data_IF_426057075342
#
_entry.id   IF_426057075342
#
_cell.length_a   1.000
_cell.length_b   1.000
_cell.length_c   1.000
_cell.angle_alpha   90.00
_cell.angle_beta   90.00
_cell.angle_gamma   90.00
#
_symmetry.space_group_name_H-M   'P 1'
#
loop_
_entity.id
_entity.type
_entity.pdbx_description
1 polymer ?
#
# COMPACT_ATOMS: atom_id res chain seq x y z
N UNK A 1 1.34 -1.68 -20.36
CA UNK A 1 1.15 -2.52 -19.34
C UNK A 1 2.65 -2.73 -18.81
N UNK A 2 3.23 -3.01 -17.52
CA UNK A 2 4.32 -3.95 -17.19
C UNK A 2 4.23 -5.12 -17.77
N UNK A 3 5.56 -6.18 -18.09
CA UNK A 3 4.77 -7.28 -18.19
C UNK A 3 4.09 -7.93 -17.39
N UNK A 4 3.42 -8.91 -17.65
CA UNK A 4 1.99 -9.63 -16.93
C UNK A 4 3.15 -10.25 -16.21
N UNK A 5 3.86 -10.71 -15.98
CA UNK A 5 4.67 -11.25 -14.97
C UNK A 5 4.83 -10.44 -13.31
N UNK A 6 4.65 -9.06 -13.86
CA UNK A 6 5.27 -7.90 -12.98
C UNK A 6 3.93 -6.93 -12.61
N UNK A 7 2.78 -7.70 -12.59
CA UNK A 7 1.44 -7.27 -13.04
C UNK A 7 0.66 -7.89 -11.17
N UNK A 8 1.22 -8.47 -10.53
CA UNK A 8 0.93 -8.78 -8.96
C UNK A 8 1.66 -8.62 -8.55
N UNK A 9 1.63 -8.84 -7.00
CA UNK A 9 3.09 -8.60 -5.72
C UNK A 9 3.75 -9.90 -6.26
N UNK A 10 5.05 -9.34 -6.07
CA UNK A 10 6.33 -9.57 -6.40
C UNK A 10 7.72 -8.89 -5.73
N UNK A 11 8.47 -9.77 -5.62
CA UNK A 11 10.02 -9.70 -4.34
C UNK A 11 10.86 -8.33 -5.72
N UNK A 12 10.63 -8.42 -7.17
CA UNK A 12 11.41 -7.58 -7.86
C UNK A 12 10.90 -6.11 -7.65
N UNK A 13 9.51 -6.07 -7.29
CA UNK A 13 9.60 -4.38 -7.37
C UNK A 13 9.56 -3.81 -6.02
N UNK A 14 10.01 -4.66 -4.76
CA UNK A 14 10.17 -4.09 -3.41
C UNK A 14 11.94 -4.04 -3.45
N UNK A 15 12.39 -5.06 -4.06
CA UNK A 15 13.73 -4.46 -4.15
C UNK A 15 14.58 -3.41 -5.38
N UNK A 16 13.45 -3.30 -6.23
CA UNK A 16 13.37 -2.05 -6.77
C UNK A 16 13.40 -0.73 -5.65
N UNK A 17 12.38 -0.81 -5.56
CA UNK A 17 12.03 0.07 -4.46
C UNK A 17 13.10 0.71 -3.31
N UNK A 18 13.34 -0.57 -2.82
CA UNK A 18 14.69 -0.61 -1.82
C UNK A 18 15.99 0.12 -2.54
N UNK A 19 16.45 0.05 -3.83
CA UNK A 19 17.50 0.58 -4.08
C UNK A 19 17.43 1.91 -4.24
N UNK A 20 15.81 2.40 -5.34
CA UNK A 20 15.37 3.89 -5.19
C UNK A 20 16.04 4.73 -3.96
N UNK A 21 15.41 4.32 -2.92
CA UNK A 21 15.41 4.39 -1.64
C UNK A 21 16.78 4.56 -1.14
N UNK A 22 17.57 3.68 -1.56
CA UNK A 22 18.69 3.70 -0.82
C UNK A 22 19.83 4.83 -1.81
N UNK A 23 19.46 5.01 -3.35
CA UNK A 23 20.37 5.90 -3.68
C UNK A 23 19.94 7.45 -3.49
N UNK A 24 19.09 7.37 -2.83
CA UNK A 24 18.14 9.06 -2.28
C UNK A 24 18.95 8.77 -0.70
N UNK A 25 19.72 8.16 -0.25
CA UNK A 25 19.45 8.07 1.12
C UNK A 25 18.73 8.12 2.23
N UNK A 26 17.33 7.65 1.82
CA UNK A 26 16.14 7.59 2.06
C UNK A 26 15.92 6.56 3.27
N UNK A 27 15.45 6.38 4.49
CA UNK A 27 15.38 5.37 5.41
C UNK A 27 16.31 4.10 5.54
N UNK A 28 17.31 4.51 5.11
CA UNK A 28 18.45 3.51 5.20
C UNK A 28 19.05 3.51 6.67
N UNK A 29 18.86 1.96 7.14
CA UNK A 29 19.33 1.69 8.34
C UNK A 29 20.70 1.19 8.13
N UNK A 30 21.28 1.40 9.09
CA UNK A 30 22.86 1.27 8.83
C UNK A 30 22.93 0.27 10.31
N UNK A 31 22.33 0.47 11.35
CA UNK A 31 22.17 -0.58 12.43
C UNK A 31 20.60 -1.25 12.72
N UNK A 32 20.21 -2.65 12.56
CA UNK A 32 19.36 -3.03 12.67
C UNK A 32 18.73 -3.33 13.98
N UNK A 33 17.72 -2.04 14.49
CA UNK A 33 17.05 -1.95 15.90
C UNK A 33 17.06 -3.59 16.07
N UNK A 34 16.61 -4.08 17.07
CA UNK A 34 16.45 -5.21 18.54
C UNK A 34 14.83 -5.04 18.36
N UNK A 35 13.87 -4.24 18.20
CA UNK A 35 12.85 -4.42 17.01
C UNK A 35 12.32 -3.66 16.22
N UNK A 36 11.95 -4.19 15.46
CA UNK A 36 10.62 -3.86 13.99
C UNK A 36 9.92 -4.34 13.96
N UNK A 37 8.40 -3.40 13.74
CA UNK A 37 7.39 -4.20 13.97
C UNK A 37 6.61 -3.26 12.96
N UNK A 38 6.42 -4.75 12.09
CA UNK A 38 5.32 -3.94 10.83
C UNK A 38 4.02 -3.09 10.42
N UNK A 39 3.92 -2.48 10.28
CA UNK A 39 3.21 -1.11 9.80
C UNK A 39 2.29 -1.79 8.72
N UNK A 40 0.70 -2.21 9.13
CA UNK A 40 -0.37 -2.23 8.75
C UNK A 40 -0.56 -0.81 7.41
N UNK A 41 -0.11 0.14 7.52
CA UNK A 41 -0.33 1.18 6.71
C UNK A 41 1.00 1.95 6.40
N UNK A 42 1.37 1.84 5.03
CA UNK A 42 2.68 2.02 4.38
C UNK A 42 1.80 3.47 3.53
N UNK A 43 1.97 4.85 3.77
CA UNK A 43 1.43 5.97 2.67
C UNK A 43 2.20 6.35 1.48
N UNK A 44 1.45 6.25 1.07
CA UNK A 44 2.34 6.55 -0.72
C UNK A 44 2.15 8.19 -1.08
N UNK A 45 1.71 8.79 0.21
CA UNK A 45 1.37 10.51 -0.17
C UNK A 45 0.05 10.62 0.83
N UNK A 46 -0.26 12.26 0.48
CA UNK A 46 -1.85 12.48 0.91
C UNK A 46 -2.70 11.88 0.93
N UNK A 47 -3.35 11.50 2.17
CA UNK A 47 -5.00 10.24 2.82
C UNK A 47 -5.87 11.65 1.84
N UNK A 48 -6.44 10.88 0.75
CA UNK A 48 -7.18 11.79 -0.35
C UNK A 48 -8.98 10.97 -0.08
N UNK A 49 -8.49 9.87 0.91
CA UNK A 49 -10.20 9.22 1.36
C UNK A 49 -11.36 9.87 1.23
N UNK A 50 -11.12 11.23 2.13
CA UNK A 50 -12.41 12.06 2.03
C UNK A 50 -12.86 12.80 0.63
N UNK A 51 -11.98 12.93 0.17
CA UNK A 51 -12.15 14.12 -1.23
C UNK A 51 -12.74 12.66 -2.23
N UNK A 52 -12.43 11.63 -2.15
CA UNK A 52 -12.43 10.52 -2.96
C UNK A 52 -14.33 10.25 -2.61
N UNK A 53 -14.32 10.38 -1.09
CA UNK A 53 -15.63 10.29 -1.11
C UNK A 53 -16.78 11.29 -1.29
N UNK A 54 -16.27 12.51 -1.32
CA UNK A 54 -16.88 13.57 -1.47
C UNK A 54 -17.34 13.64 -3.15
N UNK A 55 -16.51 13.25 -4.21
CA UNK A 55 -16.54 13.30 -5.34
C UNK A 55 -17.50 12.56 -5.59
N UNK A 56 -18.28 11.73 -4.91
CA UNK A 56 -19.71 10.55 -5.02
C UNK A 56 -19.04 9.51 -6.33
N UNK A 57 -18.27 9.30 -6.41
CA UNK A 57 -17.74 8.52 -7.88
C UNK A 57 -18.60 6.96 -7.87
N UNK A 58 -19.10 7.71 -8.94
CA UNK A 58 -20.29 5.74 -9.31
C UNK A 58 -18.76 5.03 -9.93
N UNK A 59 -18.40 3.82 -8.25
CA UNK A 59 -17.78 2.94 -8.98
C UNK A 59 -18.95 1.81 -9.26
N UNK A 60 -18.09 0.54 -10.36
CA UNK A 60 -19.17 -0.09 -10.67
C UNK A 60 -19.08 -1.53 -9.83
N UNK A 61 -18.16 -1.30 -8.96
CA UNK A 61 -18.16 -2.43 -7.71
C UNK A 61 -18.42 -1.82 -6.50
N UNK A 62 -19.33 -2.70 -6.18
CA UNK A 62 -19.96 -2.56 -4.66
C UNK A 62 -19.32 -2.32 -3.49
N UNK A 63 -18.51 -1.97 -3.18
CA UNK A 63 -17.59 -2.64 -1.42
C UNK A 63 -18.53 -2.42 -0.49
N UNK A 64 -19.51 -1.61 -0.51
CA UNK A 64 -20.09 -1.93 0.38
C UNK A 64 -21.23 -2.92 1.30
N UNK A 65 -21.15 -3.96 0.12
CA UNK A 65 -21.96 -4.80 0.26
C UNK A 65 -21.01 -6.02 0.80
N UNK A 66 -19.75 -5.70 0.04
CA UNK A 66 -18.87 -6.52 1.03
C UNK A 66 -18.51 -6.65 2.98
N UNK A 67 -18.40 -5.32 2.86
CA UNK A 67 -18.05 -5.17 4.22
C UNK A 67 -19.05 -5.20 5.55
N UNK A 68 -20.26 -5.22 4.76
CA UNK A 68 -21.67 -5.81 4.84
C UNK A 68 -21.69 -7.40 5.32
N UNK A 69 -21.56 -7.89 4.37
CA UNK A 69 -21.41 -9.31 4.47
C UNK A 69 -20.19 -9.67 5.11
N UNK A 70 -19.21 -9.22 5.97
CA UNK A 70 -18.28 -9.42 6.79
C UNK A 70 -18.92 -9.62 8.09
N UNK A 71 -19.56 -9.86 9.06
CA UNK A 71 -19.36 -10.20 10.35
C UNK A 71 -18.33 -10.41 10.65
N UNK A 72 -17.42 -9.67 10.52
CA UNK A 72 -16.13 -9.63 11.81
C UNK A 72 -16.66 -8.95 12.86
N UNK A 73 -17.50 -9.45 14.23
CA UNK A 73 -17.14 -8.80 15.89
C UNK A 73 -15.91 -8.43 15.90
N UNK A 74 -15.53 -7.20 16.36
CA UNK A 74 -14.74 -6.71 17.30
C UNK A 74 -15.22 -7.22 18.54
#
# INVERSE_FOLDING_TARGET
CPPPQLCTDNGVMIAWNGIERYRQNLNVLTKMPDTLVPEGRSPLGPDISEQVQACNLDVPFDWKNILEKKHISL
#
